data_IF_214236443583
#
_entry.id   IF_214236443583
#
_cell.length_a   1.000
_cell.length_b   1.000
_cell.length_c   1.000
_cell.angle_alpha   90.00
_cell.angle_beta   90.00
_cell.angle_gamma   90.00
#
_symmetry.space_group_name_H-M   'P 1'
#
loop_
_entity.id
_entity.type
_entity.pdbx_description
1 polymer ?
#
# COMPACT_ATOMS: atom_id res chain seq x y z
N UNK A 1 -3.73 2.17 5.30
CA UNK A 1 -4.28 1.44 3.86
C UNK A 1 -5.17 0.22 4.70
N UNK A 2 -5.80 -0.41 3.08
CA UNK A 2 -6.63 -1.70 3.84
C UNK A 2 -5.56 -3.09 3.24
N UNK A 3 -5.37 -3.88 3.95
CA UNK A 3 -4.51 -5.21 3.45
C UNK A 3 -5.50 -6.05 2.82
N UNK A 4 -6.19 -5.79 1.56
CA UNK A 4 -6.99 -6.47 0.55
C UNK A 4 -7.00 -6.33 -0.83
N UNK A 5 -6.77 -7.50 -1.48
CA UNK A 5 -6.59 -7.50 -2.75
C UNK A 5 -7.47 -7.02 -3.33
N UNK A 6 -7.68 -6.41 -4.56
CA UNK A 6 -9.04 -6.22 -5.66
C UNK A 6 -8.35 -6.73 -6.91
N UNK A 7 -8.72 -7.98 -7.73
CA UNK A 7 -7.76 -8.40 -8.08
C UNK A 7 -8.53 -7.87 -10.12
N UNK A 8 -9.71 -7.22 -9.62
CA UNK A 8 -10.39 -6.07 -11.17
C UNK A 8 -9.67 -4.97 -11.19
N UNK A 9 -8.71 -5.00 -10.03
CA UNK A 9 -8.07 -3.21 -10.21
C UNK A 9 -6.19 -3.78 -10.24
N UNK A 10 -5.86 -4.32 -9.15
CA UNK A 10 -4.22 -4.74 -8.98
C UNK A 10 -4.16 -5.80 -7.91
N UNK A 11 -3.46 -7.19 -8.72
CA UNK A 11 -3.05 -8.24 -8.15
C UNK A 11 -2.57 -8.05 -6.58
N UNK A 12 -1.70 -6.36 -6.02
CA UNK A 12 -1.43 -6.45 -4.81
C UNK A 12 -2.21 -5.93 -3.95
N UNK A 13 -2.22 -6.17 -2.59
CA UNK A 13 -2.76 -5.66 -1.84
C UNK A 13 -3.02 -3.93 -1.84
N UNK A 14 -3.96 -3.34 -1.33
CA UNK A 14 -3.86 -1.86 -1.70
C UNK A 14 -2.70 -1.02 -1.04
N UNK A 15 -2.59 -1.34 0.01
CA UNK A 15 -1.30 -1.27 0.30
C UNK A 15 0.03 -0.79 -0.03
N UNK A 16 0.21 -1.90 -0.83
CA UNK A 16 1.18 -1.64 -1.99
C UNK A 16 1.04 -1.49 -3.40
N UNK A 17 -0.17 -1.27 -3.75
CA UNK A 17 -0.68 -0.91 -5.18
C UNK A 17 -0.53 0.71 -5.21
N UNK A 18 0.57 0.86 -6.41
CA UNK A 18 0.52 2.31 -6.79
C UNK A 18 -0.73 2.86 -7.06
N UNK A 19 -1.41 2.03 -8.20
CA UNK A 19 -2.94 1.84 -8.89
C UNK A 19 -3.98 2.82 -7.41
N UNK A 20 -4.00 1.75 -6.55
CA UNK A 20 -4.90 2.58 -5.41
C UNK A 20 -4.46 3.86 -4.64
N UNK A 21 -3.26 3.84 -4.26
CA UNK A 21 -2.59 5.18 -3.70
C UNK A 21 -2.26 6.34 -4.77
N UNK A 22 -1.63 6.51 -5.75
CA UNK A 22 -1.43 7.09 -6.72
C UNK A 22 -2.12 7.71 -7.64
N UNK A 23 -3.37 6.78 -7.98
CA UNK A 23 -4.21 6.92 -9.62
C UNK A 23 -5.22 7.19 -9.06
N UNK A 24 -5.64 6.50 -7.92
CA UNK A 24 -6.75 6.83 -7.67
C UNK A 24 -7.11 7.28 -6.31
N UNK A 25 -6.48 7.54 -5.47
CA UNK A 25 -6.47 8.20 -3.80
C UNK A 25 -5.90 9.62 -4.22
N UNK A 26 -5.06 9.56 -4.95
CA UNK A 26 -4.21 11.10 -4.95
C UNK A 26 -4.74 12.19 -6.33
N UNK A 27 -4.56 10.90 -7.25
CA UNK A 27 -4.77 11.72 -8.75
C UNK A 27 -6.40 11.58 -8.42
N UNK A 28 -7.27 10.49 -8.45
CA UNK A 28 -9.09 10.62 -8.68
C UNK A 28 -9.50 11.18 -7.34
N UNK A 29 -8.96 11.34 -6.61
CA UNK A 29 -9.97 11.94 -5.36
C UNK A 29 -8.96 13.42 -4.83
N UNK A 30 -8.34 13.40 -5.27
CA UNK A 30 -7.29 14.70 -5.34
C UNK A 30 -6.86 14.52 -3.76
N UNK A 31 -6.78 13.69 -3.06
CA UNK A 31 -6.30 13.25 -1.36
C UNK A 31 -4.97 13.68 -1.38
N UNK A 32 -4.73 15.34 -0.72
CA UNK A 32 -3.37 15.57 -0.35
C UNK A 32 -3.11 15.48 1.06
N UNK A 33 -3.55 14.35 1.78
CA UNK A 33 -3.23 14.55 3.39
C UNK A 33 -2.17 13.04 3.20
N UNK A 34 -1.65 12.84 4.67
CA UNK A 34 -0.66 11.43 4.87
C UNK A 34 -1.31 10.13 4.80
N UNK A 35 -0.56 9.39 3.82
CA UNK A 35 -1.10 7.76 3.64
C UNK A 35 -0.36 7.32 4.57
N UNK A 36 -0.87 6.25 5.54
CA UNK A 36 -0.08 5.45 6.57
C UNK A 36 -0.55 4.10 5.64
N UNK A 37 0.68 3.05 5.84
CA UNK A 37 0.42 1.34 5.78
C UNK A 37 -0.45 1.09 6.66
N UNK A 38 -0.48 -0.33 6.38
CA UNK A 38 -1.57 -1.51 7.35
C UNK A 38 -0.02 -1.71 8.18
N UNK A 39 -0.49 -2.22 9.07
CA UNK A 39 0.84 -3.09 9.83
C UNK A 39 1.79 -4.37 9.18
N UNK A 40 2.94 -3.53 8.77
CA UNK A 40 4.04 -4.62 8.31
C UNK A 40 4.51 -5.72 8.93
N UNK A 41 3.90 -5.86 10.41
CA UNK A 41 4.41 -6.47 11.66
C UNK A 41 3.24 -7.89 11.57
N UNK A 42 2.20 -7.63 10.88
CA UNK A 42 1.38 -8.32 10.49
C UNK A 42 1.71 -9.95 10.27
N UNK A 43 1.49 -10.72 10.41
CA UNK A 43 2.19 -12.12 10.06
C UNK A 43 1.08 -12.59 8.33
N UNK A 44 0.23 -12.06 7.71
CA UNK A 44 -0.37 -11.78 6.49
C UNK A 44 0.30 -11.23 5.49
N UNK A 45 0.60 -10.12 5.64
CA UNK A 45 2.08 -9.30 5.36
C UNK A 45 2.77 -10.31 4.55
N UNK A 46 3.53 -11.47 4.91
CA UNK A 46 4.53 -12.80 4.71
C UNK A 46 4.76 -12.63 3.67
N UNK A 47 3.67 -12.48 2.50
CA UNK A 47 3.86 -12.46 0.82
C UNK A 47 4.65 -11.06 0.46
N UNK A 48 4.66 -10.11 1.02
CA UNK A 48 5.90 -9.30 0.49
C UNK A 48 6.87 -9.70 0.56
N UNK A 49 7.73 -10.73 1.37
CA UNK A 49 9.11 -10.90 1.74
C UNK A 49 9.43 -10.23 3.25
N UNK A 50 11.01 -10.18 2.98
CA UNK A 50 11.08 -9.69 4.85
C UNK A 50 10.79 -8.33 4.72
N UNK A 51 10.62 -7.66 6.44
CA UNK A 51 10.09 -6.69 6.36
C UNK A 51 10.04 -5.11 6.16
N UNK A 52 12.19 -4.93 5.65
CA UNK A 52 12.52 -4.28 4.84
C UNK A 52 12.30 -4.02 3.43
N UNK A 53 11.69 -5.60 2.51
CA UNK A 53 11.00 -5.26 1.60
C UNK A 53 9.76 -5.02 1.38
N UNK A 54 8.50 -5.00 2.24
CA UNK A 54 7.48 -4.59 2.59
C UNK A 54 7.40 -2.98 3.03
N UNK A 55 8.29 -2.68 3.93
CA UNK A 55 8.47 -1.14 4.16
C UNK A 55 8.77 -1.00 2.30
N UNK A 56 10.05 -0.80 1.56
CA UNK A 56 9.95 -0.41 0.47
C UNK A 56 8.81 -0.47 -0.52
N UNK A 57 7.91 -1.45 -0.86
CA UNK A 57 6.86 -1.60 -1.19
C UNK A 57 6.03 -0.63 -0.91
N UNK A 58 5.54 -0.84 0.41
CA UNK A 58 4.79 0.60 0.84
C UNK A 58 4.52 2.00 0.41
N UNK A 59 6.05 2.11 0.31
CA UNK A 59 6.71 3.66 0.27
C UNK A 59 6.82 3.98 -1.33
N UNK A 60 7.02 3.07 -2.19
CA UNK A 60 7.00 2.58 -3.47
C UNK A 60 5.87 2.96 -4.04
N UNK A 61 4.46 2.14 -3.64
CA UNK A 61 3.21 2.46 -3.47
C UNK A 61 2.69 4.04 -3.35
N UNK A 62 3.49 4.10 -2.74
CA UNK A 62 2.70 5.79 -2.49
C UNK A 62 2.12 6.01 -0.66
N UNK A 63 2.52 4.94 -0.36
CA UNK A 63 2.31 5.08 1.61
C UNK A 63 3.82 6.95 1.89
N UNK A 64 3.11 7.69 2.76
CA UNK A 64 4.40 8.58 3.43
C UNK A 64 4.96 7.93 4.77
N UNK A 65 4.20 6.74 5.38
CA UNK A 65 5.07 6.52 6.60
C UNK A 65 4.12 4.89 6.75
N UNK A 66 4.98 4.41 7.16
CA UNK A 66 4.88 2.61 7.25
C UNK A 66 4.77 2.50 9.09
N UNK A 67 3.86 1.85 9.24
CA UNK A 67 3.79 1.25 10.83
C UNK A 67 3.66 -0.51 10.91
#
# INVERSE_FOLDING_TARGET
>A
MAHVIYPGVDDRPAGYSRCWIKDYLRGGLDYAGTVFSDDLGMHAAGFAGKLADRMRLSLEAGCDAVL
#
